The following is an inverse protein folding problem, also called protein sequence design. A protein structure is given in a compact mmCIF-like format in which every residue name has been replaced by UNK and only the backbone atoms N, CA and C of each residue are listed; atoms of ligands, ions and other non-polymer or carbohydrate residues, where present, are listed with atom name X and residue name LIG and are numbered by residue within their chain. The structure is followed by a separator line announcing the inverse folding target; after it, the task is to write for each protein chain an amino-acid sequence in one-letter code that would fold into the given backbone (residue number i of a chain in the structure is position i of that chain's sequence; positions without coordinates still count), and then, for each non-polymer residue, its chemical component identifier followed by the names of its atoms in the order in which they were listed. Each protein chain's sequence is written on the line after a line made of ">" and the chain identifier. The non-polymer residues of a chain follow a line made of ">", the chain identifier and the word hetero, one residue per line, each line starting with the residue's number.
data_IF_885391572238
#
_entry.id   IF_885391572238
#
_cell.length_a   1.000
_cell.length_b   1.000
_cell.length_c   1.000
_cell.angle_alpha   90.00
_cell.angle_beta   90.00
_cell.angle_gamma   90.00
#
_symmetry.space_group_name_H-M   'P 1'
#
loop_
_entity.id
_entity.type
_entity.pdbx_description
1 polymer ?
#
# COMPACT_ATOMS: atom_id res chain seq x y z
N UNK A 1 -39.47 -9.02 26.39
CA UNK A 1 -39.23 -7.97 27.17
C UNK A 1 -37.93 -6.78 26.31
N UNK A 2 -38.42 -5.79 25.70
CA UNK A 2 -37.27 -5.48 25.21
C UNK A 2 -37.19 -3.72 25.29
N UNK A 3 -38.02 -3.50 26.62
CA UNK A 3 -38.45 -1.95 27.08
C UNK A 3 -37.36 -1.24 27.35
N UNK A 4 -37.69 -0.18 26.92
CA UNK A 4 -36.41 0.97 27.24
C UNK A 4 -36.51 1.42 28.72
N UNK A 5 -35.51 1.71 29.65
CA UNK A 5 -35.45 1.89 30.61
C UNK A 5 -35.50 3.33 31.04
N UNK A 6 -36.32 3.58 31.79
CA UNK A 6 -37.12 4.69 32.60
C UNK A 6 -36.03 6.06 32.18
N UNK A 7 -34.45 5.54 32.60
CA UNK A 7 -33.61 6.92 32.18
C UNK A 7 -33.69 7.05 31.11
N UNK A 8 -33.61 5.66 30.03
CA UNK A 8 -32.86 6.48 28.54
C UNK A 8 -34.13 7.13 28.30
N UNK A 9 -35.50 6.94 28.40
CA UNK A 9 -36.84 7.55 28.22
C UNK A 9 -36.66 9.59 28.49
N UNK A 10 -36.07 9.54 29.95
CA UNK A 10 -35.84 10.88 30.25
C UNK A 10 -34.87 11.28 29.47
N UNK A 11 -33.77 11.01 29.25
CA UNK A 11 -32.66 11.50 28.50
C UNK A 11 -32.94 11.65 26.95
N UNK A 12 -33.43 11.11 26.17
CA UNK A 12 -34.43 11.10 25.22
C UNK A 12 -35.49 12.42 25.02
N UNK A 13 -36.37 12.67 26.07
CA UNK A 13 -37.25 13.37 26.00
C UNK A 13 -36.28 14.77 26.26
N UNK A 14 -35.40 14.91 27.25
CA UNK A 14 -34.77 16.19 27.40
C UNK A 14 -33.70 16.30 26.30
N UNK A 15 -33.49 15.26 25.11
CA UNK A 15 -32.64 15.93 23.84
C UNK A 15 -33.77 16.20 22.90
N UNK A 16 -34.69 15.96 23.17
CA UNK A 16 -35.97 16.50 21.84
C UNK A 16 -36.42 17.88 22.69
N UNK A 17 -36.78 18.33 23.78
CA UNK A 17 -36.71 19.38 24.34
C UNK A 17 -35.98 20.54 23.76
N UNK A 18 -34.00 20.35 23.37
CA UNK A 18 -33.64 21.07 23.28
C UNK A 18 -33.42 20.97 21.64
N UNK A 19 -34.25 20.66 20.94
CA UNK A 19 -34.68 20.23 19.52
C UNK A 19 -33.55 19.89 19.02
N UNK A 20 -32.86 18.67 19.55
CA UNK A 20 -32.06 17.51 19.33
C UNK A 20 -32.62 16.38 19.14
N UNK A 21 -32.72 16.12 17.61
CA UNK A 21 -33.55 15.24 16.89
C UNK A 21 -32.61 13.97 16.15
N UNK A 22 -31.58 14.07 16.31
CA UNK A 22 -30.46 13.16 16.30
C UNK A 22 -30.52 12.06 16.64
N UNK A 23 -30.93 10.91 15.68
CA UNK A 23 -31.10 9.51 16.53
C UNK A 23 -30.25 8.86 16.65
N UNK A 24 -29.05 9.20 15.87
CA UNK A 24 -27.72 8.37 15.59
C UNK A 24 -27.17 8.53 17.21
N UNK A 25 -26.27 7.58 17.37
CA UNK A 25 -25.44 7.53 18.25
C UNK A 25 -24.05 8.68 18.16
N UNK A 26 -23.88 9.94 18.67
CA UNK A 26 -22.82 10.35 18.58
C UNK A 26 -21.29 9.98 18.49
N UNK A 27 -20.62 10.06 17.79
CA UNK A 27 -19.43 9.51 18.20
C UNK A 27 -18.71 9.66 19.20
N UNK A 28 -18.29 8.63 19.79
CA UNK A 28 -17.78 8.10 21.41
C UNK A 28 -16.71 8.17 21.17
N UNK A 29 -16.13 9.38 21.94
CA UNK A 29 -14.82 9.69 22.88
C UNK A 29 -14.21 8.22 22.75
N UNK A 30 -13.45 8.21 21.99
CA UNK A 30 -12.26 6.49 22.14
C UNK A 30 -11.16 6.81 23.16
N UNK A 31 -10.86 5.48 23.12
CA UNK A 31 -9.16 5.46 23.69
C UNK A 31 -8.68 6.84 23.08
N UNK A 32 -7.50 7.82 24.03
CA UNK A 32 -6.65 8.50 23.28
C UNK A 32 -5.51 7.88 22.30
N UNK A 33 -5.32 8.67 21.11
CA UNK A 33 -4.29 8.03 20.59
C UNK A 33 -2.88 7.92 21.50
N UNK A 34 -2.13 7.01 21.75
CA UNK A 34 -0.77 6.98 22.41
C UNK A 34 0.37 7.31 21.71
N UNK A 35 0.10 7.28 20.12
CA UNK A 35 1.36 8.42 18.94
C UNK A 35 0.31 9.01 18.36
N UNK A 36 1.69 9.61 17.62
CA UNK A 36 1.10 10.05 16.31
C UNK A 36 1.36 9.66 14.85
N UNK A 37 0.48 9.11 13.68
CA UNK A 37 0.48 8.28 12.97
C UNK A 37 2.03 8.94 11.69
N UNK A 38 1.62 10.17 11.88
CA UNK A 38 3.24 10.94 11.30
C UNK A 38 4.65 10.66 12.04
N UNK A 39 4.70 10.36 13.36
CA UNK A 39 5.79 10.17 14.20
C UNK A 39 6.59 8.44 13.72
N UNK A 40 5.51 7.42 12.73
CA UNK A 40 5.87 6.40 12.43
C UNK A 40 6.01 6.53 11.38
N UNK A 41 5.61 7.13 10.61
CA UNK A 41 5.35 7.54 9.35
C UNK A 41 7.21 7.68 9.11
N UNK A 42 7.45 8.89 9.72
CA UNK A 42 8.58 9.22 9.81
C UNK A 42 10.06 8.08 10.35
N UNK A 43 9.69 7.16 10.85
CA UNK A 43 10.81 6.46 11.67
C UNK A 43 10.53 5.10 9.97
N UNK A 44 9.71 5.15 9.39
CA UNK A 44 9.72 4.48 8.24
C UNK A 44 10.34 4.62 7.51
N UNK A 45 10.09 6.39 6.92
CA UNK A 45 10.88 7.25 5.60
C UNK A 45 12.67 6.80 6.38
N UNK A 46 13.23 7.11 7.48
CA UNK A 46 14.72 6.74 7.72
C UNK A 46 15.09 5.46 7.59
N UNK A 47 14.47 3.83 7.63
CA UNK A 47 14.45 3.03 8.14
C UNK A 47 13.57 1.66 7.71
N UNK A 48 13.08 1.85 6.50
CA UNK A 48 12.38 1.30 6.27
C UNK A 48 11.78 -0.64 6.32
N UNK A 49 13.27 -0.96 6.65
CA UNK A 49 13.54 -2.29 7.19
C UNK A 49 13.37 -2.67 8.53
N UNK A 50 13.26 -1.56 9.21
CA UNK A 50 12.94 -1.87 10.83
C UNK A 50 11.90 -2.92 11.02
N UNK A 51 12.08 -3.60 12.39
CA UNK A 51 11.20 -4.68 12.90
C UNK A 51 10.44 -3.91 13.75
N UNK A 52 8.63 -4.56 13.95
CA UNK A 52 8.13 -4.07 14.97
C UNK A 52 8.41 -4.09 16.52
N UNK A 53 9.35 -4.85 16.73
CA UNK A 53 9.99 -4.26 18.19
C UNK A 53 10.58 -3.55 18.31
N UNK A 54 11.76 -3.17 17.51
CA UNK A 54 12.72 -1.92 17.09
C UNK A 54 11.99 -0.58 17.09
N UNK A 55 10.64 -0.60 16.39
CA UNK A 55 9.48 0.45 16.55
C UNK A 55 9.00 0.54 17.64
N UNK A 56 8.34 -0.32 18.69
CA UNK A 56 8.00 -0.32 19.57
C UNK A 56 8.84 0.02 20.86
N UNK A 57 10.37 -0.20 20.64
CA UNK A 57 11.38 0.06 21.89
C UNK A 57 11.17 2.07 21.68
N UNK A 58 11.41 2.23 20.26
CA UNK A 58 11.52 3.82 19.91
C UNK A 58 10.29 4.63 20.42
N UNK A 59 9.04 4.06 19.88
CA UNK A 59 7.80 4.75 20.67
C UNK A 59 6.93 4.30 21.69
N UNK A 60 7.92 3.69 22.53
CA UNK A 60 7.26 3.12 23.94
C UNK A 60 6.82 2.57 23.79
N UNK A 61 5.74 1.67 22.95
CA UNK A 61 4.36 1.23 22.97
C UNK A 61 4.44 -0.33 22.35
N UNK A 62 3.77 -1.08 23.04
CA UNK A 62 3.54 -2.01 22.52
C UNK A 62 3.51 -3.34 21.00
N UNK A 63 4.42 -4.20 20.79
CA UNK A 63 4.62 -4.26 19.44
C UNK A 63 3.13 -4.45 18.23
N UNK A 64 1.73 -5.30 19.64
CA UNK A 64 0.50 -5.60 18.99
C UNK A 64 0.39 -4.08 18.38
N UNK A 65 0.49 -2.60 19.16
CA UNK A 65 -0.15 -1.52 18.65
C UNK A 65 0.71 -1.02 17.58
N UNK A 66 1.86 -0.83 17.73
CA UNK A 66 2.47 -0.67 16.60
C UNK A 66 1.73 -1.51 15.36
N UNK A 67 1.50 -2.68 15.26
CA UNK A 67 1.25 -3.49 14.19
C UNK A 67 -0.11 -3.11 13.46
N UNK A 68 -0.83 -3.00 15.08
CA UNK A 68 -2.32 -2.46 14.42
C UNK A 68 -2.54 -0.91 14.12
N UNK A 69 -1.39 0.03 14.37
CA UNK A 69 -1.80 1.17 13.33
C UNK A 69 -0.75 1.01 11.93
N UNK A 70 0.09 0.31 11.65
CA UNK A 70 0.30 -0.30 10.70
C UNK A 70 -0.48 -0.89 9.75
N UNK A 71 -1.20 -1.67 10.15
CA UNK A 71 -2.44 -1.89 9.34
C UNK A 71 -3.40 -0.81 9.07
N UNK A 72 -3.75 0.07 9.79
CA UNK A 72 -4.60 1.47 9.82
C UNK A 72 -4.09 2.11 8.84
N UNK A 73 -3.00 2.10 8.92
CA UNK A 73 -2.01 2.98 7.76
C UNK A 73 -1.86 2.20 6.38
N UNK A 74 -2.58 1.49 6.24
CA UNK A 74 -2.55 0.36 5.02
C UNK A 74 -0.77 -0.04 4.26
N UNK A 75 0.03 -0.07 5.88
CA UNK A 75 1.48 -0.46 5.12
C UNK A 75 1.50 -1.51 5.06
N UNK A 76 2.24 -2.42 4.28
CA UNK A 76 2.87 -3.78 3.86
C UNK A 76 3.98 -4.12 4.39
N UNK A 77 4.21 -5.38 4.72
CA UNK A 77 5.82 -5.86 4.76
C UNK A 77 5.94 -6.08 3.46
N UNK A 78 7.06 -6.29 2.74
CA UNK A 78 7.45 -6.55 1.22
C UNK A 78 8.53 -7.00 1.64
N UNK A 79 9.19 -8.14 0.73
CA UNK A 79 10.28 -8.64 0.82
C UNK A 79 11.23 -7.67 -0.41
N UNK A 80 12.46 -7.06 -0.23
CA UNK A 80 13.40 -6.23 -1.14
C UNK A 80 13.51 -7.30 -2.12
N UNK A 81 13.42 -6.06 -3.13
CA UNK A 81 13.68 -6.67 -4.74
C UNK A 81 15.44 -7.67 -5.04
N UNK A 82 15.09 -8.83 -5.75
CA UNK A 82 16.43 -9.33 -5.85
C UNK A 82 17.47 -8.97 -7.26
N UNK A 83 18.51 -8.07 -7.01
CA UNK A 83 19.88 -7.61 -7.10
C UNK A 83 20.67 -8.64 -7.87
N UNK A 84 20.98 -9.13 -9.06
CA UNK A 84 21.78 -10.38 -9.26
C UNK A 84 22.99 -9.94 -8.12
N UNK A 85 23.32 -8.78 -8.40
CA UNK A 85 24.85 -8.48 -8.10
C UNK A 85 24.47 -6.78 -7.45
N UNK A 86 25.32 -6.28 -6.48
CA UNK A 86 26.08 -5.05 -6.66
C UNK A 86 26.84 -4.04 -7.04
N UNK A 87 26.37 -3.45 -8.28
CA UNK A 87 27.35 -3.23 -9.46
C UNK A 87 27.90 -1.53 -8.79
N UNK A 88 29.09 -2.43 -9.28
CA UNK A 88 30.32 -1.22 -8.88
C UNK A 88 30.33 0.09 -10.34
N UNK A 89 30.65 1.07 -9.65
CA UNK A 89 30.62 2.06 -10.66
C UNK A 89 31.25 1.90 -11.71
N UNK A 90 32.30 1.14 -12.02
CA UNK A 90 32.94 0.79 -13.08
C UNK A 90 32.85 -0.17 -13.77
N UNK A 91 31.34 -0.62 -14.10
CA UNK A 91 30.45 -1.36 -14.99
C UNK A 91 29.47 -0.95 -15.71
N UNK A 92 29.40 0.24 -15.46
CA UNK A 92 27.87 1.35 -16.04
C UNK A 92 27.94 1.71 -17.15
N UNK A 93 29.32 1.55 -17.82
CA UNK A 93 29.66 1.70 -19.40
C UNK A 93 29.18 0.78 -20.59
N UNK A 94 29.11 -0.27 -20.40
CA UNK A 94 29.42 -1.54 -21.15
C UNK A 94 27.61 -2.08 -21.61
N UNK A 95 26.49 -1.62 -20.69
CA UNK A 95 25.24 -2.44 -20.77
C UNK A 95 24.08 -1.41 -21.94
N UNK A 96 24.72 -0.33 -22.16
CA UNK A 96 23.54 0.54 -23.08
C UNK A 96 23.76 0.78 -24.19
N UNK A 97 24.11 -0.72 -25.49
CA UNK A 97 24.11 -0.51 -26.68
C UNK A 97 23.47 -2.11 -27.27
N UNK A 98 21.81 -1.75 -26.89
CA UNK A 98 20.80 -2.94 -27.84
C UNK A 98 20.93 -2.55 -29.17
N UNK A 99 21.66 -3.00 -30.21
CA UNK A 99 22.01 -2.95 -31.95
C UNK A 99 20.87 -4.08 -31.50
N UNK A 100 19.52 -3.40 -32.82
CA UNK A 100 18.26 -4.44 -33.31
C UNK A 100 19.25 -5.69 -33.68
N UNK A 101 19.26 -6.72 -33.25
CA UNK A 101 20.15 -8.08 -33.96
C UNK A 101 18.77 -9.09 -33.87
N UNK A 102 17.93 -9.34 -35.44
CA UNK A 102 17.28 -10.02 -35.52
C UNK A 102 17.71 -11.70 -35.81
N UNK A 103 17.82 -12.10 -34.91
CA UNK A 103 18.49 -13.75 -35.08
C UNK A 103 18.40 -14.67 -34.05
N UNK A 104 16.98 -15.41 -33.94
CA UNK A 104 16.61 -15.99 -33.02
C UNK A 104 16.50 -17.39 -33.18
N UNK A 105 17.28 -17.68 -34.61
CA UNK A 105 17.41 -19.29 -34.55
C UNK A 105 18.91 -19.71 -34.83
N UNK A 106 19.79 -18.80 -34.31
CA UNK A 106 21.01 -19.47 -34.24
C UNK A 106 21.79 -19.41 -33.08
N UNK A 107 21.37 -19.05 -32.28
CA UNK A 107 21.74 -18.67 -30.42
C UNK A 107 21.76 -19.96 -29.62
N UNK A 108 22.85 -21.13 -29.70
CA UNK A 108 22.92 -21.73 -28.78
C UNK A 108 23.70 -21.41 -27.20
N UNK A 109 22.70 -20.59 -26.15
CA UNK A 109 23.44 -19.93 -25.13
C UNK A 109 23.63 -21.43 -24.00
N UNK A 110 24.55 -21.51 -23.41
CA UNK A 110 24.98 -22.79 -22.42
C UNK A 110 25.61 -21.26 -21.18
N UNK A 111 24.57 -21.39 -20.42
CA UNK A 111 24.75 -20.39 -19.28
C UNK A 111 24.69 -21.47 -17.60
N UNK A 112 26.14 -21.60 -17.60
CA UNK A 112 26.60 -22.72 -16.11
C UNK A 112 26.08 -21.57 -14.69
N UNK A 113 25.10 -22.47 -14.52
CA UNK A 113 24.10 -22.26 -13.33
C UNK A 113 25.05 -22.21 -11.72
N UNK A 114 26.04 -21.46 -11.54
CA UNK A 114 26.72 -21.88 -10.29
C UNK A 114 25.55 -21.60 -9.19
N UNK A 115 25.49 -22.46 -8.53
CA UNK A 115 24.72 -22.49 -7.23
C UNK A 115 25.54 -21.90 -5.69
N UNK A 116 25.68 -20.24 -5.86
CA UNK A 116 26.45 -19.52 -4.66
C UNK A 116 25.83 -20.32 -3.52
N UNK A 117 27.02 -20.48 -2.69
CA UNK A 117 26.56 -21.11 -1.42
C UNK A 117 25.96 -19.74 -0.22
N UNK A 118 26.22 -18.81 -0.61
CA UNK A 118 25.97 -17.41 0.19
C UNK A 118 24.75 -16.60 -0.78
N UNK A 119 23.52 -17.84 0.02
CA UNK A 119 22.29 -16.59 -0.12
C UNK A 119 21.53 -15.79 1.46
N UNK A 120 22.16 -14.67 1.19
CA UNK A 120 21.54 -13.58 2.11
C UNK A 120 20.16 -13.29 2.31
N UNK A 121 19.73 -13.69 3.23
CA UNK A 121 19.07 -13.28 4.06
C UNK A 121 18.08 -12.14 3.22
N UNK A 122 16.57 -12.01 2.35
CA UNK A 122 15.97 -10.68 2.35
C UNK A 122 15.41 -10.05 3.05
N UNK A 123 15.86 -8.89 3.70
CA UNK A 123 15.41 -7.87 4.55
C UNK A 123 14.26 -7.62 3.90
N UNK A 124 12.92 -7.76 5.02
CA UNK A 124 11.90 -6.95 4.86
C UNK A 124 11.36 -5.93 5.24
N UNK A 125 10.88 -4.93 4.32
CA UNK A 125 10.26 -3.42 4.11
C UNK A 125 9.10 -3.13 4.22
N UNK A 126 8.92 -2.68 5.19
CA UNK A 126 7.44 -1.24 4.70
C UNK A 126 7.10 -0.37 4.12
N UNK A 127 6.31 -0.75 3.18
CA UNK A 127 5.89 0.23 1.97
C UNK A 127 4.28 0.25 1.74
N UNK A 128 3.88 1.14 1.09
CA UNK A 128 2.48 1.67 0.74
C UNK A 128 2.44 0.56 0.08
N UNK A 129 0.99 -0.17 -0.29
CA UNK A 129 0.37 -1.35 -1.58
C UNK A 129 0.88 -0.66 -2.84
N UNK A 130 0.99 -1.66 -3.44
CA UNK A 130 1.44 -1.00 -5.04
C UNK A 130 0.43 -0.16 -5.87
N UNK A 131 -1.08 -0.44 -5.20
CA UNK A 131 -2.02 0.32 -6.01
C UNK A 131 -2.01 2.04 -5.39
N UNK A 132 -1.45 2.17 -3.81
CA UNK A 132 -1.25 3.41 -3.65
C UNK A 132 -0.19 4.53 -4.35
N UNK A 133 0.71 3.10 -4.33
CA UNK A 133 1.81 4.53 -4.82
C UNK A 133 1.59 4.04 -6.64
N UNK A 134 0.93 3.37 -7.17
CA UNK A 134 0.79 4.05 -8.69
C UNK A 134 -0.21 5.16 -8.56
N UNK A 135 -1.35 5.12 -7.82
CA UNK A 135 -2.17 6.05 -7.67
C UNK A 135 -1.37 7.76 -7.23
N UNK A 136 -0.42 7.69 -6.57
CA UNK A 136 0.53 8.66 -6.16
C UNK A 136 1.35 9.11 -7.11
N UNK A 137 1.72 8.30 -7.85
CA UNK A 137 2.74 8.69 -8.76
C UNK A 137 1.92 9.43 -10.12
N UNK A 138 0.78 9.27 -10.26
CA UNK A 138 -0.26 9.36 -11.66
C UNK A 138 -0.44 10.97 -11.76
N UNK A 139 -0.26 11.25 -12.37
CA UNK A 139 -0.98 13.26 -12.24
C UNK A 139 -2.59 12.87 -12.76
N UNK A 140 -3.30 14.49 -12.51
CA UNK A 140 -4.60 14.27 -12.24
C UNK A 140 -5.15 14.13 -13.91
N UNK A 141 -4.00 14.51 -14.62
CA UNK A 141 -4.89 14.25 -16.05
C UNK A 141 -4.38 12.60 -16.91
N UNK A 142 -3.80 11.49 -16.11
CA UNK A 142 -3.69 10.40 -16.34
C UNK A 142 -5.35 10.10 -16.41
N UNK A 143 -5.71 10.31 -14.60
CA UNK A 143 -6.90 9.76 -14.76
C UNK A 143 -8.43 10.61 -15.25
N UNK A 144 -8.04 11.94 -15.69
CA UNK A 144 -8.91 12.73 -16.38
C UNK A 144 -8.47 12.03 -18.06
N UNK A 145 -8.22 11.95 -18.72
CA UNK A 145 -7.81 10.87 -19.90
C UNK A 145 -8.34 9.94 -19.82
N UNK A 146 -8.23 8.75 -18.74
CA UNK A 146 -8.71 7.97 -18.42
C UNK A 146 -10.18 7.64 -18.79
N UNK A 147 -10.92 8.68 -17.73
CA UNK A 147 -12.22 8.99 -17.88
C UNK A 147 -12.82 9.45 -19.47
N UNK A 148 -11.97 10.47 -19.82
CA UNK A 148 -12.57 10.71 -21.43
C UNK A 148 -12.49 9.68 -22.34
N UNK A 149 -11.57 8.73 -22.34
CA UNK A 149 -11.79 7.57 -22.85
C UNK A 149 -13.03 6.34 -22.89
N UNK A 150 -12.88 6.09 -21.73
CA UNK A 150 -14.13 5.22 -21.48
C UNK A 150 -15.18 4.91 -21.65
N UNK A 151 -16.00 5.98 -22.51
CA UNK A 151 -17.12 6.00 -23.35
C UNK A 151 -16.91 5.30 -24.56
N UNK A 152 -15.75 5.62 -25.21
CA UNK A 152 -15.00 5.02 -26.46
C UNK A 152 -14.55 3.55 -26.27
N UNK A 153 -14.10 2.96 -25.36
CA UNK A 153 -13.59 2.12 -24.62
C UNK A 153 -14.71 1.01 -24.47
N UNK A 154 -15.95 1.74 -23.87
CA UNK A 154 -17.04 0.72 -23.71
C UNK A 154 -18.07 0.61 -24.80
N UNK A 155 -17.89 1.37 -25.81
CA UNK A 155 -18.65 1.28 -27.14
C UNK A 155 -18.23 0.51 -27.59
N UNK A 156 -16.68 0.01 -27.81
CA UNK A 156 -15.67 -1.12 -28.37
C UNK A 156 -15.66 -2.34 -28.04
N UNK A 157 -16.57 -2.47 -27.07
CA UNK A 157 -16.52 -3.55 -25.93
C UNK A 157 -17.83 -4.02 -26.61
N UNK A 158 -19.25 -3.03 -26.09
CA UNK A 158 -20.47 -3.22 -26.69
C UNK A 158 -19.97 -3.42 -28.40
N UNK A 159 -19.30 -3.14 -28.84
CA UNK A 159 -19.29 -3.60 -30.52
C UNK A 159 -18.76 -5.04 -30.83
N UNK A 160 -17.79 -5.21 -29.77
CA UNK A 160 -16.97 -6.91 -30.03
C UNK A 160 -17.43 -8.12 -29.14
N UNK A 161 -19.26 -7.58 -28.79
CA UNK A 161 -20.03 -8.06 -28.11
C UNK A 161 -18.99 -9.23 -26.68
N UNK A 162 -18.69 -8.36 -26.17
CA UNK A 162 -17.22 -9.16 -25.01
C UNK A 162 -16.15 -9.37 -25.39
N UNK A 163 -15.70 -9.76 -26.66
CA UNK A 163 -14.50 -9.83 -27.33
C UNK A 163 -13.43 -9.64 -26.77
N UNK A 164 -11.86 -10.64 -26.51
CA UNK A 164 -10.91 -9.84 -25.96
C UNK A 164 -10.39 -9.36 -27.27
N UNK A 165 -9.55 -7.88 -27.53
CA UNK A 165 -8.67 -7.26 -28.71
C UNK A 165 -7.84 -8.29 -28.57
N UNK A 166 -7.57 -8.56 -29.84
CA UNK A 166 -6.53 -9.54 -30.33
C UNK A 166 -4.95 -8.33 -30.55
#
# INVERSE_FOLDING_TARGET
>A
DNALSDTTCRDWFRRFKNNDFELEDKERSGAPKTFQDKELEQLLDEGPSQTLSELGKILQVDESTVSKRLKGLGMIQKQGHRVPYELKPRTTASTAEKKRFFASHRIVTGDEKGIHYDNPKRRKSWGKPPALSLIASKDMSFFRRGIHVLPERWEKVVSSDGQYFK
#
